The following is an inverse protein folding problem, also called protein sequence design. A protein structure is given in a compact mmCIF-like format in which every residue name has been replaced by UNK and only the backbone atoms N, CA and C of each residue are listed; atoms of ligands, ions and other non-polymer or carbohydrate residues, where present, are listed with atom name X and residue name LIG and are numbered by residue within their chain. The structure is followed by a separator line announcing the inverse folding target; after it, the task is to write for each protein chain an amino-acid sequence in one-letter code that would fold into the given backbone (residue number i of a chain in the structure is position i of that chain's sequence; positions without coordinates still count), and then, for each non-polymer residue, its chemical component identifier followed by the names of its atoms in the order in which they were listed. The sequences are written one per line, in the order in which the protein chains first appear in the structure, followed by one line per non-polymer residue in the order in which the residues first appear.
data_IF_782198588396
#
_entry.id   IF_782198588396
#
_cell.length_a   1.000
_cell.length_b   1.000
_cell.length_c   1.000
_cell.angle_alpha   90.00
_cell.angle_beta   90.00
_cell.angle_gamma   90.00
#
_symmetry.space_group_name_H-M   'P 1'
#
loop_
_entity.id
_entity.type
_entity.pdbx_description
1 polymer ?
#
# COMPACT_ATOMS: atom_id res chain seq x y z
N UNK A 1 -4.88 6.76 80.48
CA UNK A 1 -3.56 6.01 80.67
C UNK A 1 -3.94 4.41 79.94
N UNK A 2 -3.29 3.78 78.82
CA UNK A 2 -2.40 3.06 78.71
C UNK A 2 -1.87 2.79 77.60
N UNK A 3 -0.30 3.20 77.41
CA UNK A 3 0.71 2.84 75.78
C UNK A 3 0.43 1.35 75.75
N UNK A 4 0.53 1.29 74.60
CA UNK A 4 0.77 -0.20 73.70
C UNK A 4 1.35 -0.07 72.01
N UNK A 5 2.21 0.79 72.06
CA UNK A 5 2.87 -0.18 70.72
C UNK A 5 3.01 -1.29 70.50
N UNK A 6 2.64 -1.48 69.45
CA UNK A 6 3.40 -2.68 68.31
C UNK A 6 3.81 -1.89 67.63
N UNK A 7 5.54 -2.59 67.21
CA UNK A 7 6.37 -1.94 66.15
C UNK A 7 6.16 -2.83 65.17
N UNK A 8 6.08 -2.13 63.91
CA UNK A 8 6.77 -2.73 62.81
C UNK A 8 7.55 -3.91 63.18
N UNK A 9 6.74 -5.42 61.66
CA UNK A 9 7.81 -5.59 60.90
C UNK A 9 7.47 -5.70 59.47
N UNK A 10 8.06 -4.64 58.83
CA UNK A 10 8.15 -4.72 57.45
C UNK A 10 8.40 -5.96 56.79
N UNK A 11 7.87 -6.69 56.25
CA UNK A 11 8.51 -7.68 55.06
C UNK A 11 8.33 -7.37 53.86
N UNK A 12 9.71 -6.53 53.44
CA UNK A 12 9.68 -7.01 52.60
C UNK A 12 10.33 -8.25 51.52
N UNK A 13 9.41 -8.60 50.79
CA UNK A 13 8.96 -9.59 49.73
C UNK A 13 9.33 -9.30 48.71
N UNK A 14 10.48 -9.31 48.07
CA UNK A 14 11.27 -9.04 46.93
C UNK A 14 10.33 -10.14 45.27
N UNK A 15 9.66 -9.93 45.04
CA UNK A 15 9.33 -10.98 44.03
C UNK A 15 8.40 -10.66 42.87
N UNK A 16 9.02 -10.49 41.83
CA UNK A 16 8.39 -10.35 40.68
C UNK A 16 7.81 -9.36 40.01
N UNK A 17 8.70 -8.36 39.49
CA UNK A 17 8.38 -7.87 37.91
C UNK A 17 7.74 -9.22 37.28
N UNK A 18 6.19 -9.22 37.01
CA UNK A 18 5.75 -9.75 36.31
C UNK A 18 5.57 -9.14 34.73
N UNK A 19 6.69 -8.86 34.39
CA UNK A 19 6.90 -8.79 32.82
C UNK A 19 5.89 -9.66 31.84
N UNK A 20 5.22 -9.24 31.74
CA UNK A 20 4.45 -9.87 30.88
C UNK A 20 4.96 -10.35 29.50
N UNK A 21 4.76 -11.86 29.15
CA UNK A 21 5.86 -11.31 28.49
C UNK A 21 5.10 -11.05 26.63
N UNK A 22 5.61 -10.40 26.51
CA UNK A 22 5.04 -9.69 25.13
C UNK A 22 4.12 -10.67 24.19
N UNK A 23 3.13 -10.89 24.07
CA UNK A 23 2.30 -11.67 23.49
C UNK A 23 2.67 -11.89 22.09
N UNK A 24 3.33 -12.77 22.07
CA UNK A 24 3.48 -13.11 20.35
C UNK A 24 2.21 -13.37 20.06
N UNK A 25 1.68 -12.29 18.83
CA UNK A 25 0.70 -12.40 18.19
C UNK A 25 0.69 -13.63 17.81
N UNK A 26 -0.12 -14.79 17.57
CA UNK A 26 -0.32 -15.95 17.21
C UNK A 26 -0.13 -15.81 16.04
N UNK A 27 1.49 -16.20 15.09
CA UNK A 27 1.84 -16.42 13.85
C UNK A 27 0.32 -16.55 12.86
N UNK A 28 -0.14 -15.61 12.49
CA UNK A 28 -1.11 -15.85 11.48
C UNK A 28 -0.94 -16.59 10.32
N UNK A 29 -1.89 -18.01 10.49
CA UNK A 29 -1.93 -18.64 9.10
C UNK A 29 -1.84 -18.33 8.12
N UNK A 30 -1.26 -19.22 6.88
CA UNK A 30 -1.29 -18.56 5.08
C UNK A 30 -2.99 -18.49 4.86
N UNK A 31 -3.95 -18.89 5.24
CA UNK A 31 -5.42 -18.54 5.02
C UNK A 31 -5.51 -17.88 6.00
N UNK A 32 -5.27 -16.95 7.16
CA UNK A 32 -5.94 -15.83 7.26
C UNK A 32 -4.98 -14.70 6.65
N UNK A 33 -3.95 -14.89 6.16
CA UNK A 33 -3.20 -13.90 5.55
C UNK A 33 -3.48 -13.14 4.18
N UNK A 34 -4.21 -14.81 3.44
CA UNK A 34 -4.76 -14.27 2.20
C UNK A 34 -5.98 -14.40 2.26
N UNK A 35 -6.90 -14.22 3.20
CA UNK A 35 -8.29 -13.73 3.62
C UNK A 35 -8.05 -12.14 3.84
N UNK A 36 -6.94 -12.14 4.59
CA UNK A 36 -7.22 -10.71 4.87
C UNK A 36 -6.49 -10.08 4.25
N UNK A 37 -5.54 -10.14 2.58
CA UNK A 37 -5.72 -9.71 1.30
C UNK A 37 -6.50 -8.91 0.55
N UNK A 38 -7.50 -10.47 0.49
CA UNK A 38 -9.00 -10.53 -0.35
C UNK A 38 -9.36 -9.97 0.46
N UNK A 39 -9.56 -9.26 1.82
CA UNK A 39 -10.87 -8.57 1.87
C UNK A 39 -10.37 -6.95 2.03
N UNK A 40 -9.09 -6.76 1.72
CA UNK A 40 -8.35 -5.28 1.29
C UNK A 40 -8.60 -5.17 0.10
N UNK A 41 -8.61 -5.86 -0.91
CA UNK A 41 -8.82 -6.30 -2.16
C UNK A 41 -10.62 -5.54 -2.51
N UNK A 42 -11.40 -6.28 -1.68
CA UNK A 42 -12.51 -5.78 -1.86
C UNK A 42 -12.82 -4.53 -1.14
N UNK A 43 -12.12 -4.11 0.16
CA UNK A 43 -12.15 -2.58 0.62
C UNK A 43 -12.13 -1.67 -0.40
N UNK A 44 -10.45 -2.16 -1.46
CA UNK A 44 -10.53 -0.96 -2.71
C UNK A 44 -11.97 -1.02 -3.29
N UNK A 45 -11.97 -2.42 -3.68
CA UNK A 45 -13.26 -1.84 -4.76
C UNK A 45 -14.24 -1.34 -4.51
N UNK A 46 -14.85 -1.09 -3.02
CA UNK A 46 -15.39 -0.68 -2.45
C UNK A 46 -15.65 1.01 -2.10
N UNK A 47 -14.08 1.45 -2.10
CA UNK A 47 -13.57 2.84 -2.16
C UNK A 47 -13.19 3.07 -0.65
N UNK A 48 -13.71 1.82 -0.12
CA UNK A 48 -13.06 1.82 1.34
C UNK A 48 -11.56 1.99 1.77
N UNK A 49 -10.71 3.23 1.39
CA UNK A 49 -9.35 3.10 1.28
C UNK A 49 -8.34 2.63 2.76
N UNK A 50 -8.66 3.66 3.69
CA UNK A 50 -8.63 3.76 4.81
C UNK A 50 -8.65 2.42 5.48
N UNK A 51 -9.92 1.60 5.43
CA UNK A 51 -10.05 0.00 6.18
C UNK A 51 -8.57 -0.56 4.81
N UNK A 52 -8.80 -0.49 3.59
CA UNK A 52 -7.81 -1.37 2.85
C UNK A 52 -6.19 -1.26 3.50
N UNK A 53 -6.11 0.37 3.61
CA UNK A 53 -4.45 0.34 4.61
C UNK A 53 -4.12 -0.37 5.55
N UNK A 54 -5.33 -0.14 6.46
CA UNK A 54 -5.35 -0.54 7.62
C UNK A 54 -5.72 -2.40 7.72
N UNK A 55 -5.75 -3.10 6.81
CA UNK A 55 -5.43 -4.43 6.51
C UNK A 55 -4.35 -4.87 5.77
N UNK A 56 -3.91 -3.79 5.34
CA UNK A 56 -2.33 -3.88 4.34
C UNK A 56 -0.86 -3.99 5.27
N UNK A 57 -1.40 -2.78 6.47
CA UNK A 57 -0.47 -2.20 6.95
C UNK A 57 0.54 -2.79 7.49
N UNK A 58 0.55 -4.56 7.87
CA UNK A 58 1.04 -5.76 8.39
C UNK A 58 2.05 -6.24 7.25
N UNK A 59 1.67 -6.14 6.02
CA UNK A 59 2.35 -6.61 5.17
C UNK A 59 3.25 -5.44 4.34
N UNK A 60 3.30 -4.21 4.46
CA UNK A 60 3.95 -3.43 3.61
C UNK A 60 4.88 -2.22 4.65
N UNK A 61 5.73 -1.82 4.14
CA UNK A 61 6.73 -0.65 4.63
C UNK A 61 7.55 0.38 3.50
N UNK A 62 7.88 1.27 4.08
CA UNK A 62 8.87 1.94 3.23
C UNK A 62 9.88 1.80 3.63
N UNK A 63 10.74 1.69 2.18
CA UNK A 63 12.60 1.56 2.44
C UNK A 63 12.98 2.70 2.92
N UNK A 64 14.42 2.61 2.45
CA UNK A 64 15.18 3.75 2.99
C UNK A 64 15.44 5.24 2.18
N UNK A 65 14.92 4.61 0.81
CA UNK A 65 14.82 5.27 0.07
C UNK A 65 13.04 6.37 -0.44
N UNK A 66 12.44 5.88 0.86
CA UNK A 66 10.70 6.15 0.84
C UNK A 66 9.95 4.81 -0.22
N UNK A 67 10.76 4.51 -0.73
CA UNK A 67 9.59 3.32 -1.61
C UNK A 67 8.41 2.64 -0.90
N UNK A 68 7.44 2.27 -1.31
CA UNK A 68 6.49 1.27 -0.30
C UNK A 68 6.76 -0.31 -1.35
N UNK A 69 7.21 -0.73 -0.14
CA UNK A 69 7.42 -2.57 -0.40
C UNK A 69 6.74 -3.22 0.35
N UNK A 70 6.24 -4.49 -0.59
CA UNK A 70 5.70 -5.57 0.59
C UNK A 70 6.97 -6.24 1.85
N UNK A 71 6.84 -6.79 2.57
CA UNK A 71 7.25 -7.75 3.33
C UNK A 71 7.22 -9.10 2.85
N UNK A 72 7.91 -10.30 2.89
CA UNK A 72 6.90 -11.69 2.49
C UNK A 72 6.02 -11.58 3.55
N UNK A 73 5.31 -12.18 2.49
CA UNK A 73 3.71 -12.24 2.33
C UNK A 73 3.27 -13.35 2.88
N UNK A 74 3.98 -14.65 2.30
CA UNK A 74 3.67 -16.09 3.09
C UNK A 74 2.40 -16.46 2.48
N UNK A 75 2.18 -16.27 0.98
CA UNK A 75 0.85 -16.57 0.71
C UNK A 75 1.15 -17.36 -0.60
N UNK A 76 -0.22 -17.91 -1.43
CA UNK A 76 0.17 -17.96 -3.26
C UNK A 76 0.82 -16.88 -3.76
N UNK A 77 1.03 -17.33 -4.91
CA UNK A 77 1.40 -16.40 -5.62
C UNK A 77 0.60 -15.69 -7.04
N UNK A 78 -0.54 -16.10 -6.83
CA UNK A 78 -1.87 -15.60 -7.00
C UNK A 78 -2.88 -14.67 -6.20
N UNK A 79 -2.61 -14.44 -4.90
CA UNK A 79 -2.76 -13.74 -3.78
C UNK A 79 -1.88 -12.81 -3.86
N UNK A 80 -0.71 -13.00 -3.96
CA UNK A 80 0.70 -11.67 -3.95
C UNK A 80 0.58 -11.25 -5.01
N UNK A 81 -0.23 -11.32 -6.44
CA UNK A 81 -0.65 -11.11 -7.69
C UNK A 81 -1.42 -9.94 -7.38
N UNK A 82 -2.95 -10.08 -6.19
CA UNK A 82 -3.89 -9.79 -6.03
C UNK A 82 -3.69 -8.28 -5.23
N UNK A 83 -2.50 -8.97 -3.94
CA UNK A 83 -2.23 -7.92 -3.38
C UNK A 83 -1.14 -6.71 -4.11
N UNK A 84 -0.66 -7.08 -5.09
CA UNK A 84 0.15 -5.85 -6.34
C UNK A 84 -0.94 -5.71 -6.88
N UNK A 85 -1.98 -5.79 -7.47
CA UNK A 85 -3.03 -5.35 -8.23
C UNK A 85 -3.89 -4.14 -7.33
N UNK A 86 -4.46 -4.73 -5.75
CA UNK A 86 -4.60 -4.23 -4.43
C UNK A 86 -4.14 -2.77 -4.44
N UNK A 87 -2.73 -2.69 -4.46
CA UNK A 87 -1.89 -1.88 -4.01
C UNK A 87 -2.10 -0.78 -5.08
N UNK A 88 -1.75 -1.43 -6.20
CA UNK A 88 -1.58 -0.30 -7.37
C UNK A 88 -2.68 0.09 -7.88
N UNK A 89 -4.26 -0.41 -7.53
CA UNK A 89 -4.94 0.45 -8.12
C UNK A 89 -6.14 1.51 -6.87
N UNK A 90 -5.25 1.17 -5.43
CA UNK A 90 -5.63 2.00 -4.18
C UNK A 90 -4.74 3.10 -4.09
N UNK A 91 -3.27 2.86 -4.76
CA UNK A 91 -2.18 4.11 -5.21
C UNK A 91 -3.28 5.02 -6.36
N UNK A 92 -3.60 4.38 -7.12
CA UNK A 92 -4.35 4.71 -8.25
C UNK A 92 -5.69 5.99 -8.25
N UNK A 93 -6.24 5.60 -7.18
CA UNK A 93 -7.83 6.32 -7.17
C UNK A 93 -7.35 6.98 -6.03
N UNK A 94 -6.37 6.95 -5.24
CA UNK A 94 -6.02 7.82 -4.16
C UNK A 94 -5.00 9.11 -4.67
N UNK A 95 -4.76 8.73 -5.88
CA UNK A 95 -3.70 9.91 -6.79
C UNK A 95 -2.28 10.54 -6.15
N UNK A 96 -1.84 8.86 -6.03
CA UNK A 96 -0.75 8.48 -5.44
C UNK A 96 0.12 8.37 -6.16
N UNK A 97 0.40 9.45 -7.51
CA UNK A 97 1.21 9.18 -8.85
C UNK A 97 2.62 8.89 -8.46
N UNK A 98 3.70 9.29 -7.68
CA UNK A 98 5.04 9.28 -7.58
C UNK A 98 5.13 8.10 -6.95
N UNK A 99 4.18 7.86 -5.90
CA UNK A 99 4.48 6.26 -5.43
C UNK A 99 3.78 5.21 -6.32
N UNK A 100 3.37 5.45 -7.27
CA UNK A 100 2.32 4.42 -7.95
C UNK A 100 3.16 4.13 -8.87
N UNK A 101 4.05 4.99 -9.50
CA UNK A 101 5.27 4.74 -10.45
C UNK A 101 6.55 4.05 -9.99
N UNK A 102 6.96 4.16 -8.76
CA UNK A 102 7.35 3.28 -8.29
C UNK A 102 7.19 1.81 -7.77
N UNK A 103 6.20 1.97 -7.40
CA UNK A 103 5.46 0.33 -7.59
C UNK A 103 5.35 -0.10 -8.67
N UNK A 104 5.15 0.15 -9.27
CA UNK A 104 4.20 -0.35 -10.37
C UNK A 104 5.80 -0.94 -11.64
N UNK A 105 6.78 0.33 -11.03
CA UNK A 105 8.51 0.06 -12.12
C UNK A 105 8.62 -1.39 -11.15
N UNK A 106 8.58 -1.58 -9.92
CA UNK A 106 8.93 -2.90 -9.09
C UNK A 106 8.10 -4.13 -9.41
N UNK A 107 7.20 -4.28 -9.20
CA UNK A 107 5.57 -5.19 -9.09
C UNK A 107 4.97 -5.85 -10.26
N UNK A 108 5.12 -4.92 -11.05
CA UNK A 108 4.32 -5.00 -12.96
C UNK A 108 5.17 -4.95 -13.17
N UNK A 109 4.88 -5.88 -14.66
CA UNK A 109 5.56 -6.24 -15.95
C UNK A 109 4.88 -6.72 -16.78
N UNK A 110 5.99 -6.57 -18.38
CA UNK A 110 5.57 -6.62 -19.34
C UNK A 110 4.14 -5.12 -19.61
N UNK A 111 3.27 -5.66 -20.43
CA UNK A 111 2.24 -4.78 -21.01
C UNK A 111 1.49 -3.81 -19.85
N UNK A 112 1.15 -4.31 -18.37
CA UNK A 112 0.53 -4.30 -17.63
C UNK A 112 1.12 -2.87 -16.53
N UNK A 113 2.48 -3.11 -16.67
CA UNK A 113 3.33 -1.88 -16.20
C UNK A 113 3.58 -0.69 -17.32
N UNK A 114 3.61 -1.21 -18.62
CA UNK A 114 3.94 -0.51 -19.18
C UNK A 114 2.31 0.64 -19.83
N UNK A 115 1.52 0.03 -19.71
CA UNK A 115 0.00 0.47 -19.61
C UNK A 115 -0.07 1.52 -18.51
N UNK A 116 0.31 0.89 -17.39
CA UNK A 116 0.21 1.83 -15.86
C UNK A 116 1.27 2.97 -16.18
N UNK A 117 2.35 2.78 -16.83
CA UNK A 117 3.24 4.08 -16.96
C UNK A 117 2.97 5.04 -17.97
N UNK A 118 1.67 4.54 -18.59
CA UNK A 118 1.34 5.76 -19.80
C UNK A 118 0.33 6.61 -19.17
N UNK A 119 -0.26 5.31 -18.92
CA UNK A 119 -1.65 6.02 -17.98
C UNK A 119 -1.27 7.24 -16.61
N UNK A 120 0.03 6.93 -16.24
CA UNK A 120 0.48 7.65 -15.14
C UNK A 120 0.74 9.57 -15.66
N UNK A 121 1.48 9.00 -17.37
CA UNK A 121 1.67 10.44 -18.03
C UNK A 121 0.21 11.27 -18.51
N UNK A 122 -0.38 10.30 -18.66
CA UNK A 122 -1.51 10.78 -19.19
C UNK A 122 -2.44 11.99 -17.84
N UNK A 123 -2.43 11.25 -16.63
CA UNK A 123 -3.26 11.46 -15.31
C UNK A 123 -2.64 13.14 -14.90
N UNK A 124 -1.07 13.03 -15.64
CA UNK A 124 0.12 14.20 -14.97
C UNK A 124 0.00 15.00 -15.98
N UNK A 125 -0.74 14.95 -17.14
CA UNK A 125 -0.86 16.10 -18.09
C UNK A 125 0.60 15.80 -18.96
N UNK A 126 1.45 15.39 -18.87
CA UNK A 126 2.73 14.81 -19.60
C UNK A 126 2.76 14.56 -20.86
N UNK A 127 1.80 15.21 -21.85
CA UNK A 127 0.62 14.46 -23.24
C UNK A 127 1.94 14.47 -24.19
N UNK A 128 3.51 14.86 -24.16
CA UNK A 128 3.85 14.34 -24.69
C UNK A 128 4.80 12.57 -24.67
N UNK A 129 4.96 12.64 -23.40
CA UNK A 129 5.42 11.31 -22.61
C UNK A 129 4.27 9.87 -22.91
N UNK A 130 3.06 10.62 -22.90
CA UNK A 130 1.92 9.99 -23.21
C UNK A 130 1.78 9.49 -24.60
N UNK A 131 1.90 10.25 -25.19
CA UNK A 131 1.89 10.04 -26.83
C UNK A 131 2.93 9.01 -26.96
N UNK A 132 4.01 9.18 -26.39
CA UNK A 132 5.04 8.22 -27.09
C UNK A 132 5.05 7.00 -26.49
N UNK A 133 4.37 6.78 -25.37
CA UNK A 133 4.34 5.71 -24.54
C UNK A 133 3.28 4.80 -25.44
N UNK A 134 2.25 5.15 -25.50
CA UNK A 134 1.17 4.52 -26.27
C UNK A 134 1.31 4.25 -27.41
N UNK A 135 2.05 4.88 -28.53
CA UNK A 135 2.55 4.32 -29.94
C UNK A 135 3.80 3.36 -29.76
N UNK A 136 4.46 3.39 -28.82
CA UNK A 136 5.61 2.80 -28.68
C UNK A 136 4.68 0.80 -28.40
N UNK A 137 3.38 1.32 -27.75
CA UNK A 137 2.92 0.42 -26.73
C UNK A 137 1.95 -0.34 -28.17
N UNK A 138 1.93 0.57 -29.30
CA UNK A 138 0.86 0.47 -30.81
C UNK A 138 -0.54 0.83 -29.98
N UNK A 139 -0.94 1.37 -29.42
CA UNK A 139 -2.31 1.80 -29.18
C UNK A 139 -2.27 3.15 -29.76
N UNK A 140 -2.24 3.33 -31.15
CA UNK A 140 -1.98 4.60 -32.24
C UNK A 140 -3.50 5.57 -31.82
N UNK A 141 -4.20 5.20 -31.52
CA UNK A 141 -5.44 5.91 -31.42
C UNK A 141 -5.43 6.28 -30.04
N UNK A 142 -5.14 5.89 -28.93
CA UNK A 142 -5.40 6.03 -28.07
C UNK A 142 -4.33 7.65 -27.61
N UNK A 143 -2.83 7.29 -28.16
CA UNK A 143 -2.03 8.09 -28.31
C UNK A 143 -2.56 9.69 -29.41
N UNK A 144 -3.14 9.38 -30.50
CA UNK A 144 -3.76 10.44 -30.68
C UNK A 144 -4.47 11.09 -30.00
N UNK A 145 -5.56 10.42 -29.01
CA UNK A 145 -6.24 11.08 -28.05
C UNK A 145 -5.44 12.43 -26.79
N UNK A 146 -4.86 11.39 -26.72
CA UNK A 146 -3.82 12.70 -25.93
C UNK A 146 -3.26 13.68 -26.39
N UNK A 147 -2.55 14.24 -27.96
CA UNK A 147 -2.70 15.06 -28.66
C UNK A 147 -3.63 16.55 -28.53
N UNK A 148 -5.48 15.57 -28.93
CA UNK A 148 -6.16 16.78 -29.17
C UNK A 148 -6.73 16.64 -27.72
N UNK A 149 -6.57 15.88 -26.63
CA UNK A 149 -6.75 16.60 -24.95
C UNK A 149 -5.85 18.34 -24.98
N UNK A 150 -4.18 17.55 -25.28
CA UNK A 150 -3.45 18.97 -24.82
C UNK A 150 -4.23 19.92 -25.64
N UNK A 151 -4.29 20.04 -27.02
CA UNK A 151 -4.71 20.95 -27.57
C UNK A 151 -5.77 21.20 -27.47
N UNK A 152 -6.85 21.34 -27.42
CA UNK A 152 -8.07 21.23 -26.33
C UNK A 152 -7.66 22.10 -25.04
N UNK A 153 -6.79 21.50 -24.26
CA UNK A 153 -6.39 22.77 -23.45
C UNK A 153 -5.52 23.65 -23.44
N UNK A 154 -4.82 23.54 -24.60
CA UNK A 154 -4.33 25.39 -24.48
C UNK A 154 -5.59 26.28 -25.19
N UNK A 155 -6.00 25.63 -25.82
CA UNK A 155 -7.30 26.66 -26.50
C UNK A 155 -8.21 27.37 -25.28
N UNK A 156 -8.76 26.29 -24.45
CA UNK A 156 -9.36 26.56 -23.47
C UNK A 156 -8.75 27.41 -22.33
N UNK A 157 -7.11 28.05 -22.41
CA UNK A 157 -6.04 28.76 -21.59
C UNK A 157 -6.17 29.87 -21.93
N UNK A 158 -6.25 30.38 -23.37
CA UNK A 158 -6.26 31.47 -23.82
C UNK A 158 -7.17 32.02 -23.95
#
# INVERSE_FOLDING_TARGET
MRLSCLAVVLTILVGGCTAQPFGALPAQSRSDREAQILNASQAVKTAHFEQAEHLLAGYMYRDETGELRFKSLGVSSEVEKQAVDTVSLMLWDTGRDATLERFAKRYLSGYERDVMLCRLAERNAIYEKAYNCWNDLGDVDRARRTVRTESALRILKD
#
